data_IF_730947552678
#
_entry.id   IF_730947552678
#
_cell.length_a   1.000
_cell.length_b   1.000
_cell.length_c   1.000
_cell.angle_alpha   90.00
_cell.angle_beta   90.00
_cell.angle_gamma   90.00
#
_symmetry.space_group_name_H-M   'P 1'
#
loop_
_entity.id
_entity.type
_entity.pdbx_description
1 polymer ?
#
# COMPACT_ATOMS: atom_id res chain seq x y z
N UNK A 1 -96.89 -5.08 -46.03
CA UNK A 1 -95.44 -5.97 -45.89
C UNK A 1 -94.44 -5.72 -45.26
N UNK A 2 -94.25 -5.23 -43.57
CA UNK A 2 -93.45 -4.89 -43.21
C UNK A 2 -92.23 -5.76 -42.75
N UNK A 3 -91.65 -5.30 -43.18
CA UNK A 3 -90.05 -5.93 -42.32
C UNK A 3 -89.66 -5.13 -41.42
N UNK A 4 -89.42 -5.52 -40.27
CA UNK A 4 -88.70 -4.76 -39.04
C UNK A 4 -87.08 -5.26 -38.94
N UNK A 5 -86.13 -4.51 -39.82
CA UNK A 5 -84.93 -4.43 -39.17
C UNK A 5 -84.30 -4.43 -37.56
N UNK A 6 -84.11 -5.31 -36.89
CA UNK A 6 -83.98 -5.18 -35.40
C UNK A 6 -82.39 -4.54 -35.48
N UNK A 7 -82.47 -3.57 -35.29
CA UNK A 7 -81.11 -2.89 -34.35
C UNK A 7 -79.98 -3.51 -33.57
N UNK A 8 -79.60 -4.61 -33.33
CA UNK A 8 -78.40 -4.84 -32.50
C UNK A 8 -78.10 -3.95 -31.75
N UNK A 9 -78.17 -3.29 -30.48
CA UNK A 9 -76.98 -2.25 -29.62
C UNK A 9 -75.93 -3.18 -29.22
N UNK A 10 -74.82 -2.98 -29.78
CA UNK A 10 -73.39 -3.50 -29.29
C UNK A 10 -73.19 -2.11 -28.06
N UNK A 11 -73.45 -2.56 -26.76
CA UNK A 11 -72.84 -2.09 -25.60
C UNK A 11 -71.06 -2.24 -25.70
N UNK A 12 -70.89 -1.06 -25.78
CA UNK A 12 -68.80 -1.41 -25.42
C UNK A 12 -68.42 -1.42 -23.99
N UNK A 13 -68.45 -2.43 -24.12
CA UNK A 13 -67.84 -3.37 -22.69
C UNK A 13 -66.71 -2.37 -22.34
N UNK A 14 -67.44 -1.73 -21.04
CA UNK A 14 -66.40 -0.95 -20.21
C UNK A 14 -65.50 -1.62 -19.38
N UNK A 15 -64.10 -1.00 -19.93
CA UNK A 15 -62.79 -1.78 -19.26
C UNK A 15 -63.22 -1.16 -18.10
N UNK A 16 -63.53 -2.27 -17.11
CA UNK A 16 -62.99 -2.11 -15.51
C UNK A 16 -61.80 -1.84 -15.22
N UNK A 17 -61.50 -0.21 -15.10
CA UNK A 17 -60.25 0.58 -14.52
C UNK A 17 -60.06 -0.43 -13.07
N UNK A 18 -59.15 -1.30 -12.87
CA UNK A 18 -58.95 -1.65 -11.25
C UNK A 18 -58.40 -0.77 -10.87
N UNK A 19 -58.97 -0.03 -9.91
CA UNK A 19 -58.46 0.87 -9.22
C UNK A 19 -57.59 0.42 -8.61
N UNK A 20 -55.92 0.58 -7.68
CA UNK A 20 -55.25 -0.30 -7.18
C UNK A 20 -55.64 -0.18 -5.54
N UNK A 21 -56.08 -0.88 -4.76
CA UNK A 21 -56.15 -0.98 -3.85
C UNK A 21 -55.37 -0.57 -2.73
N UNK A 22 -55.76 0.76 -1.50
CA UNK A 22 -55.00 1.64 -1.07
C UNK A 22 -53.92 1.02 -0.02
N UNK A 23 -54.18 -0.26 0.18
CA UNK A 23 -52.94 -1.48 1.14
C UNK A 23 -52.01 -1.75 -0.24
N UNK A 24 -52.00 -2.04 -1.47
CA UNK A 24 -51.70 -2.26 -2.33
C UNK A 24 -50.54 -0.79 -3.18
N UNK A 25 -50.88 0.38 -2.39
CA UNK A 25 -50.10 1.37 -3.42
C UNK A 25 -49.18 1.84 -2.41
N UNK A 26 -49.86 1.34 -0.30
CA UNK A 26 -48.96 1.96 0.45
C UNK A 26 -47.83 0.71 0.86
N UNK A 27 -47.95 -0.85 0.27
CA UNK A 27 -47.47 -1.84 0.13
C UNK A 27 -45.81 -0.97 -0.89
N UNK A 28 -46.36 -0.39 -2.06
CA UNK A 28 -45.33 -0.38 -2.96
C UNK A 28 -44.98 0.69 -2.67
N UNK A 29 -45.34 1.91 -2.04
CA UNK A 29 -44.66 3.43 -1.98
C UNK A 29 -43.72 2.77 -0.67
N UNK A 30 -43.91 1.70 0.72
CA UNK A 30 -42.98 1.40 1.42
C UNK A 30 -41.47 0.90 0.66
N UNK A 31 -42.13 -0.32 -0.10
CA UNK A 31 -40.60 -0.99 -0.66
C UNK A 31 -40.21 0.65 -1.79
N UNK A 32 -40.66 1.12 -2.35
CA UNK A 32 -39.86 2.66 -2.89
C UNK A 32 -39.09 3.42 -2.18
N UNK A 33 -39.55 3.32 -1.02
CA UNK A 33 -38.76 4.09 0.08
C UNK A 33 -37.37 3.27 0.65
N UNK A 34 -37.72 2.02 0.91
CA UNK A 34 -37.09 1.23 0.97
C UNK A 34 -35.36 0.76 0.27
N UNK A 35 -36.13 0.83 -0.90
CA UNK A 35 -34.75 0.71 -2.21
C UNK A 35 -34.34 2.16 -2.72
N UNK A 36 -35.05 3.07 -2.05
CA UNK A 36 -34.29 4.59 -2.03
C UNK A 36 -33.73 5.10 -1.15
N UNK A 37 -33.95 4.79 0.11
CA UNK A 37 -32.64 4.78 1.15
C UNK A 37 -31.84 3.48 0.99
N UNK A 38 -31.81 2.66 0.48
CA UNK A 38 -30.86 1.31 0.09
C UNK A 38 -30.10 1.91 -1.08
N UNK A 39 -30.47 2.84 -1.89
CA UNK A 39 -29.66 2.97 -3.27
C UNK A 39 -28.66 4.00 -3.12
N UNK A 40 -29.52 5.59 -1.36
CA UNK A 40 -28.86 6.51 -1.23
C UNK A 40 -27.31 6.17 -0.13
N UNK A 41 -27.83 4.97 0.28
CA UNK A 41 -26.65 4.12 1.05
C UNK A 41 -25.43 4.00 0.22
N UNK A 42 -25.50 2.64 -1.28
CA UNK A 42 -25.37 2.59 -2.01
C UNK A 42 -24.18 3.43 -2.43
N UNK A 43 -25.09 4.55 -2.95
CA UNK A 43 -24.27 5.30 -3.56
C UNK A 43 -23.25 6.53 -2.92
N UNK A 44 -23.55 6.43 -1.40
CA UNK A 44 -22.66 7.44 -0.79
C UNK A 44 -21.53 6.23 -0.17
N UNK A 45 -21.83 5.02 -0.01
CA UNK A 45 -20.44 4.00 0.31
C UNK A 45 -19.43 3.87 -1.07
N UNK A 46 -20.48 4.35 -2.35
CA UNK A 46 -19.34 3.52 -3.33
C UNK A 46 -18.41 5.35 -3.83
N UNK A 47 -19.21 6.87 -3.52
CA UNK A 47 -18.90 8.13 -3.07
C UNK A 47 -17.24 8.27 -2.03
N UNK A 48 -17.65 7.28 -1.12
CA UNK A 48 -16.35 7.17 -0.30
C UNK A 48 -15.52 6.46 -0.32
N UNK A 49 -15.71 5.42 -1.24
CA UNK A 49 -14.84 4.25 -1.63
C UNK A 49 -14.00 5.36 -2.99
N UNK A 50 -14.32 5.80 -3.91
CA UNK A 50 -14.04 6.52 -4.98
C UNK A 50 -12.81 7.75 -4.46
N UNK A 51 -13.33 8.44 -3.58
CA UNK A 51 -13.02 9.54 -2.99
C UNK A 51 -11.57 8.94 -2.17
N UNK A 52 -11.60 7.40 -1.69
CA UNK A 52 -10.16 7.12 -0.85
C UNK A 52 -9.44 7.05 -2.62
N UNK A 53 -9.78 5.94 -3.04
CA UNK A 53 -9.20 5.65 -4.08
C UNK A 53 -8.49 6.53 -5.29
N UNK A 54 -9.34 7.80 -5.26
CA UNK A 54 -8.22 8.90 -5.74
C UNK A 54 -7.51 9.43 -5.00
N UNK A 55 -7.64 9.61 -3.85
CA UNK A 55 -6.68 9.82 -2.88
C UNK A 55 -5.12 8.89 -2.61
N UNK A 56 -5.43 7.94 -2.88
CA UNK A 56 -4.94 6.62 -3.03
C UNK A 56 -3.47 6.60 -4.41
N UNK A 57 -4.50 7.22 -5.35
CA UNK A 57 -3.93 7.17 -6.54
C UNK A 57 -3.29 8.47 -6.83
N UNK A 58 -3.29 9.88 -6.15
CA UNK A 58 -2.35 10.20 -5.98
C UNK A 58 -1.00 10.49 -5.48
N UNK A 59 -1.52 10.01 -4.08
CA UNK A 59 0.05 9.45 -3.00
C UNK A 59 0.35 8.42 -3.99
N UNK A 60 0.03 7.54 -4.81
CA UNK A 60 0.46 6.49 -5.32
C UNK A 60 1.03 6.46 -6.80
N UNK A 61 0.54 7.88 -7.37
CA UNK A 61 1.29 8.03 -8.92
C UNK A 61 2.53 7.77 -8.97
N UNK A 62 3.38 8.22 -8.24
CA UNK A 62 4.91 8.32 -8.13
C UNK A 62 5.42 7.39 -8.19
N UNK A 63 5.02 6.05 -7.33
CA UNK A 63 5.49 4.58 -6.98
C UNK A 63 6.53 3.55 -8.07
N UNK A 64 5.67 3.79 -8.82
CA UNK A 64 6.67 3.00 -10.32
C UNK A 64 8.11 3.97 -10.31
N UNK A 65 7.51 5.13 -10.82
CA UNK A 65 8.85 6.06 -11.20
C UNK A 65 10.15 5.94 -10.42
N UNK A 66 9.07 6.51 -8.89
CA UNK A 66 10.62 6.17 -7.60
C UNK A 66 11.03 5.08 -7.40
N UNK A 67 10.32 3.87 -7.58
CA UNK A 67 10.83 2.13 -7.71
C UNK A 67 12.25 2.51 -8.83
N UNK A 68 12.10 2.62 -10.15
CA UNK A 68 12.72 3.25 -11.31
C UNK A 68 13.82 3.58 -10.93
N UNK A 69 13.80 4.93 -9.93
CA UNK A 69 14.92 5.61 -9.23
C UNK A 69 15.89 4.87 -8.48
N UNK A 70 15.48 3.57 -7.61
CA UNK A 70 16.08 3.37 -6.80
C UNK A 70 17.68 3.07 -7.32
N UNK A 71 17.45 2.49 -8.14
CA UNK A 71 18.83 1.80 -8.66
C UNK A 71 20.27 2.87 -8.83
N UNK A 72 19.52 3.96 -9.23
CA UNK A 72 20.31 5.09 -9.13
C UNK A 72 20.87 5.42 -7.81
N UNK A 73 20.09 5.74 -7.55
CA UNK A 73 20.65 5.51 -5.46
C UNK A 73 21.77 4.89 -5.26
N UNK A 74 21.16 3.59 -5.49
CA UNK A 74 22.18 2.52 -5.10
C UNK A 74 23.62 2.46 -5.61
N UNK A 75 23.47 2.89 -6.88
CA UNK A 75 25.10 3.48 -7.77
C UNK A 75 25.29 3.87 -7.41
N UNK A 76 24.90 5.15 -7.15
CA UNK A 76 25.88 6.63 -6.08
C UNK A 76 25.95 5.76 -4.67
N UNK A 77 25.56 5.33 -4.03
CA UNK A 77 26.12 4.58 -2.97
C UNK A 77 27.24 3.74 -2.86
N UNK A 78 26.83 2.63 -3.89
CA UNK A 78 27.76 2.17 -4.09
C UNK A 78 29.26 2.41 -4.45
N UNK A 79 28.95 3.66 -5.22
CA UNK A 79 30.34 4.29 -6.11
C UNK A 79 31.34 4.92 -4.80
N UNK A 80 30.21 5.58 -3.42
CA UNK A 80 30.58 6.16 -2.73
C UNK A 80 31.43 5.40 -1.69
N UNK A 81 31.15 4.15 -1.62
CA UNK A 81 31.35 3.26 -0.99
C UNK A 81 32.73 2.74 -1.07
N UNK A 82 33.07 2.59 -2.80
CA UNK A 82 33.96 1.84 -3.05
C UNK A 82 35.36 2.85 -3.73
N UNK A 83 34.92 5.12 -3.00
CA UNK A 83 35.93 5.36 -3.34
C UNK A 83 36.71 5.48 -2.46
N UNK A 84 38.20 5.71 -2.93
CA UNK A 84 39.35 5.57 -2.16
C UNK A 84 39.37 7.08 -1.15
N UNK A 85 39.22 6.81 0.26
CA UNK A 85 39.31 7.96 1.08
C UNK A 85 40.77 8.19 1.59
N UNK A 86 41.83 7.55 1.44
CA UNK A 86 42.66 7.29 2.31
C UNK A 86 43.88 7.89 1.71
N UNK A 87 44.23 7.49 0.32
CA UNK A 87 45.32 7.95 -0.67
C UNK A 87 44.55 8.71 -1.83
N UNK A 88 43.51 9.59 -1.93
CA UNK A 88 42.89 10.48 -2.77
C UNK A 88 43.83 11.87 -3.02
N UNK A 89 44.38 12.35 -4.12
CA UNK A 89 44.56 13.59 -4.44
C UNK A 89 43.06 14.73 -3.82
N UNK A 90 43.77 15.48 -4.20
CA UNK A 90 42.59 17.13 -4.09
C UNK A 90 41.53 17.02 -4.90
N UNK A 91 41.95 16.34 -6.79
CA UNK A 91 40.89 16.20 -7.50
C UNK A 91 40.07 15.37 -7.11
N UNK A 92 40.58 13.96 -6.85
CA UNK A 92 39.42 12.79 -6.31
C UNK A 92 38.76 13.22 -5.04
N UNK A 93 39.51 13.93 -4.32
CA UNK A 93 38.00 14.59 -3.42
C UNK A 93 37.12 15.32 -3.49
N UNK A 94 37.58 15.73 -4.48
CA UNK A 94 36.61 17.11 -4.64
C UNK A 94 35.26 16.55 -5.78
N UNK A 95 36.02 15.23 -6.78
CA UNK A 95 34.91 14.67 -6.91
C UNK A 95 33.68 13.60 -5.93
N UNK A 96 34.57 12.97 -5.24
CA UNK A 96 33.86 12.50 -4.28
C UNK A 96 32.89 13.50 -3.42
N UNK A 97 33.90 14.62 -2.97
CA UNK A 97 32.55 15.74 -2.22
C UNK A 97 31.38 15.99 -3.09
N UNK A 98 31.21 16.28 -4.56
CA UNK A 98 30.36 16.04 -5.30
C UNK A 98 29.60 15.02 -5.40
N UNK A 99 29.88 13.38 -5.53
CA UNK A 99 29.23 12.58 -5.71
C UNK A 99 28.08 12.56 -4.41
N UNK A 100 29.32 12.85 -3.28
CA UNK A 100 28.50 12.79 -2.17
C UNK A 100 26.89 13.93 -1.69
N UNK A 101 27.45 15.31 -2.08
CA UNK A 101 26.16 16.09 -2.56
C UNK A 101 25.16 15.75 -3.49
N UNK A 102 25.92 14.78 -4.63
CA UNK A 102 24.17 14.78 -5.78
C UNK A 102 23.50 13.44 -5.02
N UNK A 103 24.11 12.51 -4.25
CA UNK A 103 23.33 11.55 -3.45
C UNK A 103 22.36 12.41 -2.32
N UNK A 104 22.61 12.88 -1.86
CA UNK A 104 21.85 13.58 -0.70
C UNK A 104 21.06 14.66 -1.13
N UNK A 105 21.44 15.23 -1.91
CA UNK A 105 20.36 16.19 -2.88
C UNK A 105 19.28 15.06 -3.32
N UNK A 106 19.61 13.84 -4.40
CA UNK A 106 18.46 13.18 -4.24
C UNK A 106 17.43 12.53 -3.31
N UNK A 107 18.17 12.11 -2.48
CA UNK A 107 17.68 11.49 -1.18
C UNK A 107 16.47 12.81 -0.46
N UNK A 108 16.67 13.87 -0.64
CA UNK A 108 16.01 15.31 0.03
C UNK A 108 15.14 15.61 -1.16
N UNK A 109 15.24 15.18 -2.18
CA UNK A 109 14.12 15.48 -3.03
C UNK A 109 13.10 14.18 -3.07
N UNK A 110 13.83 12.82 -2.49
CA UNK A 110 13.09 11.52 -2.59
C UNK A 110 11.97 12.07 -1.16
N UNK A 111 12.24 12.41 0.48
CA UNK A 111 11.68 12.92 1.17
C UNK A 111 10.97 14.03 0.92
N UNK A 112 11.21 15.09 -0.39
CA UNK A 112 10.07 15.91 -0.30
C UNK A 112 9.09 15.76 -1.04
N UNK A 113 9.14 14.16 -1.20
CA UNK A 113 7.80 13.66 -2.50
C UNK A 113 7.36 12.12 -1.01
N UNK A 114 7.49 12.28 -0.20
CA UNK A 114 7.34 11.15 0.84
C UNK A 114 8.00 9.62 0.66
N UNK A 115 9.23 9.85 -0.53
CA UNK A 115 10.14 8.55 0.12
C UNK A 115 10.30 8.69 1.21
N UNK A 116 10.53 7.63 2.33
CA UNK A 116 11.96 7.61 2.96
C UNK A 116 12.25 6.33 3.20
N UNK A 117 14.09 6.89 3.40
CA UNK A 117 14.76 5.78 3.74
C UNK A 117 15.08 4.38 4.73
N UNK A 118 14.61 3.13 4.92
CA UNK A 118 14.12 2.45 5.82
C UNK A 118 15.64 1.66 6.13
N UNK A 119 15.97 0.85 6.93
CA UNK A 119 16.68 -0.16 7.41
C UNK A 119 18.43 0.86 7.52
N UNK A 120 18.26 1.49 9.12
CA UNK A 120 19.63 1.45 9.57
C UNK A 120 19.83 0.71 10.09
N UNK A 121 21.32 1.20 10.49
CA UNK A 121 22.53 0.06 11.87
C UNK A 121 21.88 0.43 13.12
N UNK A 122 21.39 -0.73 13.64
CA UNK A 122 20.82 -0.43 15.04
C UNK A 122 19.56 -0.36 14.87
N UNK A 123 18.85 -0.17 14.17
CA UNK A 123 17.03 -0.60 14.00
C UNK A 123 16.88 -1.70 14.43
N UNK A 124 15.66 -1.99 15.37
CA UNK A 124 14.97 -3.24 15.45
C UNK A 124 14.68 -3.64 14.37
N UNK A 125 14.88 -4.91 14.03
CA UNK A 125 14.73 -6.11 12.34
C UNK A 125 12.81 -5.99 12.39
N UNK A 126 12.15 -5.26 11.44
CA UNK A 126 10.85 -5.35 11.29
C UNK A 126 10.54 -6.00 9.77
N UNK A 127 10.29 -7.15 9.93
CA UNK A 127 9.97 -7.89 8.76
C UNK A 127 8.83 -7.45 7.73
N UNK A 128 8.01 -6.40 7.87
CA UNK A 128 7.57 -5.18 6.98
C UNK A 128 8.22 -4.42 6.03
N UNK A 129 9.49 -4.33 6.62
CA UNK A 129 10.39 -3.22 5.88
C UNK A 129 11.72 -3.80 5.89
N UNK A 130 11.95 -4.75 6.40
CA UNK A 130 12.87 -5.71 6.47
C UNK A 130 13.59 -6.68 5.59
N UNK A 131 14.43 -6.92 4.68
CA UNK A 131 14.49 -8.63 4.73
C UNK A 131 16.06 -8.67 4.84
N UNK A 132 15.52 -10.19 5.94
CA UNK A 132 17.26 -10.30 6.45
C UNK A 132 17.67 -11.43 5.55
N UNK A 133 19.12 -11.13 4.93
CA UNK A 133 19.90 -12.04 3.86
C UNK A 133 20.55 -12.84 4.66
N UNK A 134 21.00 -12.64 6.34
CA UNK A 134 21.76 -13.50 6.95
C UNK A 134 21.57 -12.65 8.82
N UNK A 135 22.19 -13.76 9.53
CA UNK A 135 22.10 -13.74 10.74
C UNK A 135 23.79 -14.07 11.60
N UNK A 136 24.44 -12.91 11.90
CA UNK A 136 25.86 -12.85 12.38
C UNK A 136 25.60 -12.48 13.57
N UNK A 137 27.20 -12.69 14.37
CA UNK A 137 27.36 -12.25 15.88
C UNK A 137 27.80 -10.72 15.28
N UNK A 138 27.08 -9.94 16.23
CA UNK A 138 27.76 -8.49 16.15
C UNK A 138 27.52 -8.09 17.51
N UNK A 139 28.12 -6.33 17.46
CA UNK A 139 27.95 -5.51 18.96
C UNK A 139 26.67 -5.19 18.92
N UNK A 140 25.81 -5.27 18.51
CA UNK A 140 24.50 -5.30 18.43
C UNK A 140 23.58 -6.15 19.14
N UNK A 141 22.70 -5.70 20.05
CA UNK A 141 21.96 -6.53 20.57
C UNK A 141 21.11 -7.90 19.70
N UNK A 142 20.81 -8.96 19.97
CA UNK A 142 19.90 -9.92 18.78
C UNK A 142 18.91 -9.30 18.69
N UNK A 143 18.35 -9.61 17.30
CA UNK A 143 17.34 -9.26 16.90
C UNK A 143 17.15 -7.62 16.17
N UNK A 144 18.73 -7.27 16.14
CA UNK A 144 18.78 -5.99 15.64
C UNK A 144 19.15 -5.75 14.10
N UNK A 145 19.60 -4.60 13.64
CA UNK A 145 19.81 -4.54 12.28
C UNK A 145 21.48 -4.41 12.25
N UNK A 146 22.36 -5.04 12.16
CA UNK A 146 23.90 -4.97 12.20
C UNK A 146 24.35 -4.35 10.72
N UNK A 147 23.85 -4.79 9.74
CA UNK A 147 24.73 -4.06 8.64
C UNK A 147 23.53 -4.14 7.42
N UNK A 148 23.36 -2.80 6.63
CA UNK A 148 22.51 -2.61 5.84
C UNK A 148 23.54 -2.83 4.85
N UNK A 149 22.91 -4.27 3.65
CA UNK A 149 23.90 -4.30 2.24
C UNK A 149 22.81 -3.71 1.28
N UNK A 150 21.39 -3.43 1.25
CA UNK A 150 20.71 -2.37 0.45
C UNK A 150 19.84 -1.64 1.37
N UNK A 151 19.99 -0.56 1.20
CA UNK A 151 18.53 0.65 1.53
C UNK A 151 17.52 -0.10 1.37
N UNK A 152 16.41 0.40 2.06
CA UNK A 152 15.08 -0.05 1.84
C UNK A 152 14.29 1.22 1.71
N UNK A 153 13.05 1.53 0.61
CA UNK A 153 12.59 3.00 0.76
C UNK A 153 11.31 2.52 0.48
N UNK A 154 10.23 3.53 1.47
CA UNK A 154 8.64 3.37 1.76
C UNK A 154 8.36 4.50 1.29
N UNK A 155 7.15 4.77 0.53
CA UNK A 155 6.53 5.82 0.00
C UNK A 155 5.29 6.02 1.05
N UNK A 156 5.05 6.75 1.78
CA UNK A 156 3.72 6.79 2.91
C UNK A 156 3.80 5.48 3.35
N UNK A 157 2.69 4.62 3.31
CA UNK A 157 2.44 3.65 4.43
C UNK A 157 2.66 2.50 3.53
N UNK A 158 3.59 2.66 2.13
CA UNK A 158 4.01 1.43 1.14
C UNK A 158 5.02 1.23 1.02
N UNK A 159 5.63 -0.18 1.55
CA UNK A 159 6.86 -0.50 1.23
C UNK A 159 7.35 -0.74 -0.25
N UNK A 160 7.96 0.10 -0.85
CA UNK A 160 8.25 0.31 -2.31
C UNK A 160 9.48 -1.34 -2.82
N UNK A 161 10.29 -0.76 -1.75
CA UNK A 161 11.63 -2.14 -1.90
C UNK A 161 11.54 -2.42 -0.12
N UNK A 162 12.15 -3.21 0.44
CA UNK A 162 12.07 -3.42 1.47
C UNK A 162 14.07 -3.10 1.71
N UNK A 163 14.31 -3.16 2.78
CA UNK A 163 15.98 -3.38 2.93
C UNK A 163 16.89 -4.67 3.21
N UNK A 164 17.63 -4.19 2.41
CA UNK A 164 18.58 -6.41 2.62
C UNK A 164 19.36 -5.37 3.92
N UNK A 165 18.96 -6.58 4.76
CA UNK A 165 20.09 -6.48 6.00
C UNK A 165 20.36 -7.69 6.75
N UNK A 166 21.57 -7.46 7.41
CA UNK A 166 22.07 -8.50 8.16
C UNK A 166 21.99 -8.49 9.88
N UNK A 167 21.25 -9.63 9.85
CA UNK A 167 20.74 -8.96 11.25
C UNK A 167 21.77 -10.07 12.34
N UNK A 168 21.76 -9.20 13.78
CA UNK A 168 22.44 -9.53 14.58
C UNK A 168 21.98 -10.65 15.31
N UNK A 169 22.84 -11.85 15.65
CA UNK A 169 22.70 -12.90 16.83
C UNK A 169 23.18 -12.33 17.98
N UNK A 170 23.33 -11.33 18.21
CA UNK A 170 24.31 -10.74 19.37
C UNK A 170 25.30 -11.10 19.87
N UNK A 171 26.17 -10.44 20.47
CA UNK A 171 27.93 -10.40 21.01
C UNK A 171 28.33 -11.41 20.80
N UNK A 172 29.35 -11.82 19.98
CA UNK A 172 30.21 -13.49 20.13
C UNK A 172 30.66 -13.92 21.22
N UNK A 173 30.70 -12.95 22.02
CA UNK A 173 31.13 -13.64 23.68
C UNK A 173 30.18 -13.81 24.59
N UNK A 174 28.89 -13.67 23.61
CA UNK A 174 27.26 -13.99 25.05
C UNK A 174 26.81 -15.42 24.43
N UNK A 175 27.31 -16.40 24.50
CA UNK A 175 27.21 -18.02 23.83
C UNK A 175 26.46 -18.51 24.77
N UNK A 176 24.94 -18.09 25.12
CA UNK A 176 24.27 -19.13 25.81
C UNK A 176 23.54 -19.90 24.89
N UNK A 177 24.35 -21.27 24.90
CA UNK A 177 23.51 -22.35 24.15
C UNK A 177 22.02 -22.20 24.60
N UNK A 178 21.08 -22.83 23.64
CA UNK A 178 19.46 -22.84 23.81
C UNK A 178 20.05 -24.25 24.81
N UNK A 179 19.61 -23.87 26.30
CA UNK A 179 19.49 -25.14 27.17
C UNK A 179 18.18 -25.98 26.82
N UNK A 180 17.64 -26.11 25.79
CA UNK A 180 16.38 -26.87 25.48
C UNK A 180 16.30 -28.56 25.65
N UNK A 181 16.89 -28.86 27.03
CA UNK A 181 16.74 -30.37 26.77
C UNK A 181 14.86 -30.74 27.07
N UNK A 182 15.16 -31.62 25.88
CA UNK A 182 13.74 -31.93 25.29
C UNK A 182 13.79 -33.52 26.26
N UNK A 183 13.17 -33.45 27.43
CA UNK A 183 12.81 -34.67 27.91
C UNK A 183 11.72 -35.61 27.44
N UNK A 184 12.50 -36.28 26.57
CA UNK A 184 11.69 -37.72 25.86
C UNK A 184 11.78 -38.79 27.32
N UNK A 185 10.43 -38.50 27.81
CA UNK A 185 10.15 -39.53 28.65
C UNK A 185 9.31 -40.55 27.87
N UNK A 186 10.26 -41.65 27.81
CA UNK A 186 9.24 -43.43 27.16
C UNK A 186 8.42 -43.70 28.22
#
# INVERSE_FOLDING_TARGET
>A
MTDETKAEQTQPEAAEVQTPDVATLQAELTKARDDMLRALAEAENTRRRAERQVADARVYAIDRFAGDLLPIADTLSRALLAAPRDDADDSVRNLITGVELTERSLLDVFAKHGLKRVGEKGETFNPNLHQAVAQAPSDYPAGVVAEVMQSGFVLGDRTLRAAMVLVSAGPANGAQAPSGTIDIKV
#
